data_IF_780023268566
#
_entry.id   IF_780023268566
#
_cell.length_a   1.000
_cell.length_b   1.000
_cell.length_c   1.000
_cell.angle_alpha   90.00
_cell.angle_beta   90.00
_cell.angle_gamma   90.00
#
_symmetry.space_group_name_H-M   'P 1'
#
loop_
_entity.id
_entity.type
_entity.pdbx_description
1 polymer ?
#
# COMPACT_ATOMS: atom_id res chain seq x y z
N UNK A 1 29.34 15.02 14.03
CA UNK A 1 28.35 15.60 12.75
C UNK A 1 28.18 13.79 12.38
N UNK A 2 26.51 13.78 13.02
CA UNK A 2 25.54 12.53 12.75
C UNK A 2 25.69 12.60 11.48
N UNK A 3 26.19 11.61 10.52
CA UNK A 3 25.99 10.78 9.18
C UNK A 3 24.56 11.47 9.32
N UNK A 4 23.67 11.72 8.30
CA UNK A 4 22.37 12.14 7.79
C UNK A 4 22.59 10.59 6.96
N UNK A 5 20.66 9.84 7.65
CA UNK A 5 20.52 8.43 7.50
C UNK A 5 20.63 8.33 5.75
N UNK A 6 21.15 7.41 5.05
CA UNK A 6 21.08 7.57 3.37
C UNK A 6 19.67 7.53 3.16
N UNK A 7 19.18 8.10 1.53
CA UNK A 7 17.82 8.71 1.47
C UNK A 7 17.77 7.09 0.35
N UNK A 8 16.70 6.33 0.92
CA UNK A 8 15.91 5.00 0.61
C UNK A 8 15.51 4.61 -0.48
N UNK A 9 16.28 4.36 -2.05
CA UNK A 9 15.54 4.04 -2.90
C UNK A 9 15.14 2.22 -3.32
N UNK A 10 14.13 2.28 -3.57
CA UNK A 10 13.45 0.83 -3.80
C UNK A 10 12.08 0.74 -4.40
N UNK A 11 11.47 -0.44 -3.84
CA UNK A 11 10.55 -0.93 -4.78
C UNK A 11 9.53 -1.44 -3.62
N UNK A 12 8.30 -1.73 -4.25
CA UNK A 12 7.21 -2.35 -3.01
C UNK A 12 6.34 -3.17 -3.36
N UNK A 13 5.99 -4.05 -2.60
CA UNK A 13 5.19 -5.22 -3.37
C UNK A 13 4.25 -5.23 -2.17
N UNK A 14 3.09 -6.39 -2.05
CA UNK A 14 2.39 -6.84 -0.83
C UNK A 14 1.92 -8.11 -1.42
N UNK A 15 2.30 -8.67 0.13
CA UNK A 15 1.98 -10.61 -0.10
C UNK A 15 0.90 -10.73 -0.05
N UNK A 16 -0.12 -10.40 -0.43
CA UNK A 16 -1.82 -11.09 -1.03
C UNK A 16 -1.27 -10.90 -2.67
N UNK A 17 -0.85 -10.05 -2.96
CA UNK A 17 -0.66 -9.57 -4.37
C UNK A 17 0.37 -10.64 -5.10
N UNK A 18 1.38 -10.82 -4.58
CA UNK A 18 2.70 -11.89 -4.64
C UNK A 18 2.97 -12.87 -4.76
N UNK A 19 2.32 -13.49 -3.13
CA UNK A 19 2.72 -14.47 -2.39
C UNK A 19 2.27 -15.63 -2.99
N UNK A 20 1.03 -15.62 -3.25
CA UNK A 20 0.42 -16.59 -3.69
C UNK A 20 -0.53 -17.87 -2.77
N UNK A 21 -1.96 -18.12 -3.02
CA UNK A 21 -2.57 -19.03 -2.19
C UNK A 21 -2.93 -18.65 -0.68
N UNK A 22 -3.07 -17.73 -0.45
CA UNK A 22 -3.22 -16.77 0.72
C UNK A 22 -4.23 -17.05 1.34
N UNK A 23 -4.89 -18.35 1.52
CA UNK A 23 -6.41 -19.12 1.47
C UNK A 23 -6.77 -19.01 2.53
N UNK A 24 -6.43 -18.05 3.96
CA UNK A 24 -6.73 -18.08 5.15
C UNK A 24 -7.49 -16.14 5.53
N UNK A 25 -6.64 -15.78 3.83
CA UNK A 25 -6.94 -14.18 4.17
C UNK A 25 -8.72 -13.90 3.80
N UNK A 26 -8.99 -12.74 3.86
CA UNK A 26 -10.42 -12.34 3.82
C UNK A 26 -10.60 -12.17 2.50
N UNK A 27 -9.95 -11.03 1.74
CA UNK A 27 -10.06 -10.86 0.41
C UNK A 27 -9.78 -12.22 -0.30
N UNK A 28 -9.30 -13.37 -0.17
CA UNK A 28 -9.12 -14.69 -0.65
C UNK A 28 -11.02 -15.04 -0.83
N UNK A 29 -11.60 -14.98 0.52
CA UNK A 29 -12.86 -15.22 0.46
C UNK A 29 -13.48 -14.94 -0.47
N UNK A 30 -13.49 -13.63 -0.82
CA UNK A 30 -14.01 -12.58 -1.86
C UNK A 30 -14.04 -12.55 -3.13
N UNK A 31 -12.31 -13.40 -3.30
CA UNK A 31 -12.72 -13.90 -4.94
C UNK A 31 -13.12 -14.96 -5.19
N UNK A 32 -13.59 -15.63 -4.08
CA UNK A 32 -14.41 -17.43 -4.04
C UNK A 32 -15.81 -17.53 -4.42
N UNK A 33 -16.40 -16.47 -3.50
CA UNK A 33 -17.93 -16.16 -3.22
C UNK A 33 -18.50 -16.21 -4.43
N UNK A 34 -20.12 -16.20 -4.83
CA UNK A 34 -20.92 -16.61 -5.63
C UNK A 34 -21.37 -14.89 -5.64
N UNK A 35 -21.29 -14.24 -6.81
CA UNK A 35 -21.20 -13.23 -7.37
C UNK A 35 -20.03 -12.21 -7.12
N UNK A 36 -18.64 -12.52 -6.85
CA UNK A 36 -17.67 -11.69 -6.62
C UNK A 36 -17.44 -10.46 -7.91
N UNK A 37 -16.91 -9.38 -7.27
CA UNK A 37 -16.45 -8.31 -7.96
C UNK A 37 -14.74 -8.84 -8.62
N UNK A 38 -14.38 -9.71 -8.22
CA UNK A 38 -13.54 -9.79 -8.65
C UNK A 38 -13.07 -10.10 -10.10
N UNK A 39 -12.61 -9.78 -10.89
CA UNK A 39 -12.16 -10.31 -12.49
C UNK A 39 -11.83 -11.89 -12.31
N UNK A 40 -10.93 -11.74 -11.49
CA UNK A 40 -10.31 -13.23 -11.40
C UNK A 40 -9.22 -13.44 -10.22
N UNK A 41 -9.48 -14.74 -9.67
CA UNK A 41 -8.97 -15.21 -8.07
C UNK A 41 -7.42 -14.83 -8.41
N UNK A 42 -6.87 -14.81 -7.19
CA UNK A 42 -5.06 -14.31 -7.25
C UNK A 42 -4.51 -15.54 -7.21
N UNK A 43 -4.88 -16.50 -7.17
CA UNK A 43 -4.27 -17.65 -7.50
C UNK A 43 -2.86 -17.84 -6.53
N UNK A 44 -2.11 -18.49 -7.20
CA UNK A 44 -0.45 -18.82 -6.99
C UNK A 44 -0.20 -17.03 -7.13
N UNK A 45 -0.54 -15.81 -7.75
CA UNK A 45 0.05 -15.08 -7.70
C UNK A 45 1.29 -14.73 -8.66
N UNK A 46 2.97 -14.25 -7.98
CA UNK A 46 3.90 -14.66 -8.24
C UNK A 46 4.49 -15.53 -7.96
N UNK A 47 3.96 -16.21 -7.46
CA UNK A 47 5.17 -17.19 -6.26
C UNK A 47 5.88 -16.88 -6.10
N UNK A 48 5.52 -15.73 -5.17
CA UNK A 48 6.47 -14.93 -4.44
C UNK A 48 7.19 -15.39 -2.96
N UNK A 49 6.41 -16.31 -2.43
CA UNK A 49 6.20 -17.53 -1.21
C UNK A 49 7.32 -18.23 -1.58
N UNK A 50 7.55 -18.71 -2.63
CA UNK A 50 9.12 -19.62 -2.73
C UNK A 50 9.84 -18.94 -3.40
N UNK A 51 10.09 -17.92 -4.37
CA UNK A 51 11.20 -17.11 -5.16
C UNK A 51 11.05 -15.27 -4.72
N UNK A 52 11.06 -15.64 -3.59
CA UNK A 52 10.77 -14.10 -2.92
C UNK A 52 12.81 -13.85 -2.34
N UNK A 53 13.66 -14.83 -2.74
CA UNK A 53 15.10 -14.89 -2.93
C UNK A 53 15.05 -14.06 -4.16
N UNK A 54 14.62 -14.54 -5.84
CA UNK A 54 15.17 -14.11 -7.14
C UNK A 54 13.72 -12.55 -7.12
N UNK A 55 13.04 -11.77 -6.29
CA UNK A 55 12.71 -10.81 -5.88
C UNK A 55 13.68 -9.92 -5.18
N UNK A 56 14.56 -10.39 -4.50
CA UNK A 56 15.47 -9.47 -4.15
C UNK A 56 16.66 -9.59 -4.77
N UNK A 57 17.18 -10.53 -5.30
CA UNK A 57 18.25 -10.26 -6.57
C UNK A 57 17.87 -9.63 -7.61
N UNK A 58 16.49 -9.43 -8.09
CA UNK A 58 16.06 -7.80 -8.90
C UNK A 58 16.35 -6.77 -7.67
N UNK A 59 16.12 -6.48 -6.87
CA UNK A 59 16.36 -5.53 -5.95
C UNK A 59 17.62 -4.89 -6.00
N UNK A 60 18.52 -5.72 -5.21
CA UNK A 60 19.98 -5.37 -5.70
C UNK A 60 20.92 -5.61 -6.94
N UNK A 61 19.96 -6.26 -7.50
CA UNK A 61 20.42 -5.89 -9.77
C UNK A 61 20.28 -4.64 -10.00
N UNK A 62 19.43 -4.17 -9.75
CA UNK A 62 18.66 -2.58 -9.69
C UNK A 62 19.79 -2.15 -8.65
N UNK A 63 20.40 -2.36 -7.95
CA UNK A 63 21.18 -1.15 -6.99
C UNK A 63 20.61 -0.50 -6.19
N UNK A 64 19.26 -0.65 -6.07
CA UNK A 64 18.24 -0.29 -4.80
C UNK A 64 18.72 -0.89 -3.49
N UNK A 65 18.42 -0.04 -2.36
CA UNK A 65 19.09 -0.31 -0.99
C UNK A 65 17.76 -0.34 0.23
N UNK A 66 16.44 -0.68 -0.56
CA UNK A 66 15.13 -0.61 0.43
C UNK A 66 14.20 -1.21 -0.47
N UNK A 67 13.35 -2.20 0.40
CA UNK A 67 12.62 -3.02 -0.24
C UNK A 67 11.63 -3.30 0.78
N UNK A 68 10.01 -2.91 0.57
CA UNK A 68 8.76 -3.00 0.60
C UNK A 68 8.03 -3.99 0.47
N UNK A 69 8.26 -4.96 1.35
CA UNK A 69 7.20 -5.96 1.42
C UNK A 69 5.95 -5.98 2.72
N UNK A 70 5.04 -6.58 2.49
CA UNK A 70 3.60 -6.63 3.53
C UNK A 70 3.98 -8.17 4.50
N UNK A 71 3.44 -8.23 5.81
CA UNK A 71 3.19 -9.86 6.07
C UNK A 71 1.75 -9.84 6.24
N UNK A 72 1.34 -10.99 5.90
CA UNK A 72 -0.13 -11.64 6.13
C UNK A 72 -0.58 -11.83 7.49
N UNK A 73 -1.06 -11.21 8.09
CA UNK A 73 -1.95 -11.44 9.22
C UNK A 73 -2.63 -12.54 9.53
N UNK A 74 -3.54 -13.15 7.73
CA UNK A 74 -4.24 -14.35 7.78
C UNK A 74 -3.33 -15.30 7.65
N UNK A 75 -2.35 -15.43 7.77
CA UNK A 75 -0.87 -16.51 7.63
C UNK A 75 0.01 -16.58 9.09
N UNK A 76 -0.06 -15.83 9.51
CA UNK A 76 0.90 -15.49 10.76
C UNK A 76 -0.51 -15.95 12.10
N UNK A 77 -1.66 -15.40 12.21
CA UNK A 77 -2.55 -16.23 12.52
C UNK A 77 -3.32 -16.16 12.17
N UNK A 78 -3.99 -18.16 11.40
CA UNK A 78 -5.06 -18.18 10.65
C UNK A 78 -6.14 -18.66 11.27
N UNK A 79 -6.14 -19.10 12.99
CA UNK A 79 -7.27 -18.92 13.79
C UNK A 79 -6.73 -18.14 15.08
N UNK A 80 -8.07 -17.24 15.86
CA UNK A 80 -7.60 -16.16 16.88
C UNK A 80 -6.70 -16.77 18.30
N UNK A 81 -5.61 -15.81 18.29
CA UNK A 81 -4.84 -16.76 19.13
C UNK A 81 -4.13 -18.01 18.63
N UNK A 82 -4.26 -18.13 17.41
CA UNK A 82 -2.99 -19.59 16.86
C UNK A 82 -1.98 -18.57 16.26
N UNK A 83 -0.71 -18.55 16.58
CA UNK A 83 0.06 -17.80 15.80
C UNK A 83 1.23 -19.35 15.44
N UNK A 84 1.15 -18.88 14.06
CA UNK A 84 2.07 -19.63 13.56
C UNK A 84 3.56 -19.48 13.18
N UNK A 85 4.69 -19.84 14.09
CA UNK A 85 6.02 -19.90 14.28
C UNK A 85 6.65 -19.89 12.66
N UNK A 86 6.23 -21.11 11.98
CA UNK A 86 7.16 -20.67 10.69
C UNK A 86 6.84 -19.87 9.39
N UNK A 87 5.20 -18.91 9.76
CA UNK A 87 5.09 -17.72 9.13
C UNK A 87 6.07 -16.78 9.63
N UNK A 88 6.10 -16.83 10.76
CA UNK A 88 6.84 -15.49 11.51
C UNK A 88 9.00 -15.94 11.07
N UNK A 89 9.40 -16.76 11.13
CA UNK A 89 10.42 -17.07 10.17
C UNK A 89 10.82 -17.10 9.36
N UNK A 90 9.47 -17.39 7.88
CA UNK A 90 9.52 -16.72 6.81
C UNK A 90 9.51 -15.42 6.88
N UNK A 91 8.74 -15.38 7.22
CA UNK A 91 9.32 -13.11 7.36
C UNK A 91 10.12 -12.42 8.02
N UNK A 92 10.85 -13.07 8.69
CA UNK A 92 12.29 -13.16 9.50
C UNK A 92 13.52 -13.11 8.35
N UNK A 93 13.20 -14.34 7.61
CA UNK A 93 14.45 -15.10 6.86
C UNK A 93 14.26 -13.96 5.89
N UNK A 94 13.50 -13.32 5.49
CA UNK A 94 12.90 -12.11 4.40
C UNK A 94 14.30 -11.04 4.87
N UNK A 95 13.53 -10.33 5.69
CA UNK A 95 14.07 -9.01 6.29
C UNK A 95 15.52 -9.48 6.77
N UNK A 96 16.27 -10.43 7.47
CA UNK A 96 17.65 -10.84 7.50
C UNK A 96 18.37 -11.05 6.46
N UNK A 97 17.82 -11.49 5.23
CA UNK A 97 18.38 -11.96 3.41
C UNK A 97 18.30 -10.24 3.25
N UNK A 98 17.74 -9.23 3.11
CA UNK A 98 17.89 -7.98 2.79
C UNK A 98 19.14 -7.42 3.65
N UNK A 99 19.10 -7.28 4.97
CA UNK A 99 20.26 -6.57 5.67
C UNK A 99 20.85 -7.49 4.96
N UNK A 100 21.39 -8.42 4.94
CA UNK A 100 22.79 -9.13 4.76
C UNK A 100 23.08 -8.84 3.29
N UNK A 101 22.12 -8.63 2.27
CA UNK A 101 22.52 -7.91 0.85
C UNK A 101 22.55 -6.12 0.75
N UNK A 102 22.98 -5.34 2.51
CA UNK A 102 22.59 -4.32 2.57
C UNK A 102 21.61 -3.58 1.75
N UNK A 103 20.04 -4.06 1.73
CA UNK A 103 19.08 -3.82 1.41
C UNK A 103 18.13 -3.32 3.12
N UNK A 104 17.49 -2.41 3.09
CA UNK A 104 16.50 -1.59 4.11
C UNK A 104 15.16 -2.47 3.84
N UNK A 105 15.11 -3.53 5.02
CA UNK A 105 13.52 -4.19 5.00
C UNK A 105 12.34 -3.13 5.56
N UNK A 106 11.43 -2.69 4.46
CA UNK A 106 10.26 -1.85 5.17
C UNK A 106 9.34 -2.57 5.00
N UNK A 107 8.47 -2.87 6.36
CA UNK A 107 7.59 -4.03 6.66
C UNK A 107 6.43 -3.46 7.07
N UNK A 108 5.20 -3.55 5.79
CA UNK A 108 3.96 -3.17 5.96
C UNK A 108 3.07 -4.63 6.96
N UNK A 109 2.29 -3.81 8.03
CA UNK A 109 2.02 -4.81 9.04
C UNK A 109 0.28 -5.55 8.86
N UNK A 110 -0.20 -4.39 7.23
CA UNK A 110 -1.91 -4.62 6.91
C UNK A 110 -1.84 -4.33 5.83
N UNK A 111 -1.37 -4.76 4.78
CA UNK A 111 -1.76 -4.50 2.75
C UNK A 111 -3.70 -4.66 2.88
N UNK A 112 -4.38 -4.45 3.01
CA UNK A 112 -5.77 -4.36 3.43
C UNK A 112 -6.01 -5.65 3.15
N UNK A 113 -5.53 -6.52 3.41
CA UNK A 113 -6.09 -8.08 3.97
C UNK A 113 -5.79 -8.42 5.26
N UNK A 114 -6.71 -9.36 5.75
CA UNK A 114 -6.98 -9.16 7.40
C UNK A 114 -7.44 -10.86 7.20
N UNK A 115 -7.54 -11.46 8.62
CA UNK A 115 -8.05 -12.83 8.69
C UNK A 115 -9.50 -13.07 8.45
N UNK A 116 -9.64 -14.68 7.79
CA UNK A 116 -11.09 -14.41 7.37
C UNK A 116 -11.98 -14.16 8.65
N UNK A 117 -11.26 -14.40 10.08
CA UNK A 117 -11.81 -15.45 11.52
C UNK A 117 -12.33 -13.52 11.83
N UNK A 118 -11.43 -12.95 11.76
CA UNK A 118 -11.19 -11.00 12.11
C UNK A 118 -12.38 -10.12 10.94
N UNK A 119 -12.63 -10.62 9.90
CA UNK A 119 -13.59 -10.05 8.93
C UNK A 119 -14.95 -11.07 8.97
N UNK A 120 -14.67 -12.15 9.93
CA UNK A 120 -16.25 -12.71 10.38
C UNK A 120 -16.39 -12.19 11.60
N UNK A 121 -15.94 -11.86 12.39
CA UNK A 121 -16.37 -10.81 14.05
C UNK A 121 -16.45 -9.64 12.96
N UNK A 122 -16.61 -9.32 12.32
CA UNK A 122 -16.80 -7.42 11.79
C UNK A 122 -15.45 -6.71 11.92
N UNK A 123 -14.59 -7.28 11.65
CA UNK A 123 -13.49 -6.73 11.27
C UNK A 123 -13.21 -5.78 11.91
N UNK A 124 -12.75 -4.42 11.83
CA UNK A 124 -12.71 -3.06 12.55
C UNK A 124 -13.98 -2.32 13.12
N UNK A 125 -15.35 -3.26 12.74
CA UNK A 125 -16.50 -2.47 13.45
C UNK A 125 -16.89 -3.40 15.00
N UNK A 126 -15.72 -4.23 15.05
CA UNK A 126 -15.59 -5.04 16.35
C UNK A 126 -14.94 -4.44 17.12
N UNK A 127 -15.03 -4.16 18.86
CA UNK A 127 -14.49 -3.02 19.74
C UNK A 127 -12.94 -3.94 19.92
N UNK A 128 -13.08 -5.40 19.96
CA UNK A 128 -11.47 -6.07 20.31
C UNK A 128 -10.52 -5.68 19.16
N UNK A 129 -11.23 -5.40 17.44
CA UNK A 129 -9.78 -5.15 16.71
C UNK A 129 -8.63 -4.51 17.18
N UNK A 130 -8.81 -2.89 17.47
CA UNK A 130 -7.62 -2.60 18.04
C UNK A 130 -6.25 -3.43 18.95
N UNK A 131 -6.88 -4.15 20.07
CA UNK A 131 -6.38 -5.11 21.03
C UNK A 131 -5.56 -6.32 19.86
N UNK A 132 -6.66 -6.67 19.21
CA UNK A 132 -6.03 -7.75 18.50
C UNK A 132 -5.49 -7.63 17.48
N UNK A 133 -5.11 -6.52 16.56
CA UNK A 133 -4.00 -6.11 15.91
C UNK A 133 -2.79 -5.59 16.79
N UNK A 134 -3.07 -5.07 17.82
CA UNK A 134 -1.94 -5.05 18.81
C UNK A 134 -1.50 -6.04 18.99
N UNK A 135 -1.77 -7.17 19.63
CA UNK A 135 -1.64 -8.55 19.80
C UNK A 135 -0.31 -9.06 18.28
N UNK A 136 -0.89 -9.37 17.38
CA UNK A 136 -0.38 -9.75 15.84
C UNK A 136 0.73 -8.62 15.75
N UNK A 137 0.99 -7.38 16.02
CA UNK A 137 1.88 -6.42 15.86
C UNK A 137 3.07 -6.78 16.61
N UNK A 138 2.74 -7.46 18.02
CA UNK A 138 3.68 -7.75 18.89
C UNK A 138 4.08 -8.88 18.28
N UNK A 139 3.65 -9.84 18.06
CA UNK A 139 4.61 -10.73 17.68
C UNK A 139 5.03 -10.83 16.56
N UNK A 140 4.94 -10.19 15.10
CA UNK A 140 5.46 -9.35 14.16
C UNK A 140 6.84 -8.84 15.13
N UNK A 141 6.80 -7.80 15.27
CA UNK A 141 8.02 -7.38 16.16
C UNK A 141 8.74 -8.14 17.00
N UNK A 142 8.41 -9.40 18.12
CA UNK A 142 9.38 -9.90 18.21
C UNK A 142 9.73 -10.66 17.39
N UNK A 143 9.51 -11.04 16.07
CA UNK A 143 10.28 -11.94 15.11
C UNK A 143 10.72 -11.47 14.14
N UNK A 144 10.98 -10.17 13.73
CA UNK A 144 11.40 -9.11 13.00
C UNK A 144 11.78 -8.17 13.55
N UNK A 145 11.87 -7.81 14.62
CA UNK A 145 12.54 -6.22 14.90
C UNK A 145 13.80 -5.89 14.92
N UNK A 146 14.73 -6.84 15.16
CA UNK A 146 16.17 -6.65 14.99
C UNK A 146 16.66 -6.44 13.52
N UNK A 147 15.75 -6.97 12.49
CA UNK A 147 16.14 -6.81 11.27
C UNK A 147 15.77 -5.68 10.65
N UNK A 148 14.61 -5.39 11.14
CA UNK A 148 13.38 -4.11 10.13
C UNK A 148 13.86 -2.73 10.53
N UNK A 149 13.68 -1.65 9.69
CA UNK A 149 14.13 -0.70 10.02
C UNK A 149 13.11 0.25 9.95
N UNK A 150 12.32 -0.06 8.94
CA UNK A 150 11.04 0.85 8.41
C UNK A 150 9.79 0.03 8.85
N UNK A 151 8.41 0.28 9.59
CA UNK A 151 7.32 -0.09 10.07
C UNK A 151 6.47 0.64 9.19
N UNK A 152 5.16 0.28 8.21
CA UNK A 152 4.31 0.57 7.90
C UNK A 152 2.97 -0.26 8.81
N UNK A 153 1.90 0.46 9.43
CA UNK A 153 1.33 0.23 10.34
C UNK A 153 0.01 -0.63 9.29
N UNK A 154 -0.68 0.58 8.40
CA UNK A 154 -1.50 0.21 7.56
C UNK A 154 -0.76 0.83 6.13
N UNK A 155 -1.40 -0.04 5.38
CA UNK A 155 -1.14 0.87 3.65
C UNK A 155 -2.64 1.07 3.19
N UNK A 156 -2.82 2.55 2.94
CA UNK A 156 -4.00 3.40 2.45
C UNK A 156 -5.36 2.89 3.42
N UNK A 157 -5.30 3.05 4.28
CA UNK A 157 -6.67 3.09 4.97
C UNK A 157 -7.63 4.06 4.83
N UNK A 158 -7.18 5.32 4.36
CA UNK A 158 -8.30 6.79 3.78
C UNK A 158 -9.22 6.22 2.64
N UNK A 159 -8.51 4.99 2.01
CA UNK A 159 -9.14 4.62 0.64
C UNK A 159 -10.70 4.88 0.72
N UNK A 160 -11.41 3.93 1.55
CA UNK A 160 -12.91 3.94 2.25
C UNK A 160 -13.62 4.80 1.92
N UNK A 161 -13.10 6.12 2.38
CA UNK A 161 -13.49 7.60 2.75
C UNK A 161 -13.16 8.57 1.57
N UNK A 162 -12.46 7.97 0.63
CA UNK A 162 -12.06 8.60 -0.81
C UNK A 162 -13.08 8.08 -1.70
N UNK A 163 -13.90 7.35 -1.71
CA UNK A 163 -14.84 6.43 -2.42
C UNK A 163 -15.70 7.85 -3.20
N UNK A 164 -15.98 8.46 -2.27
CA UNK A 164 -16.71 9.65 -2.67
C UNK A 164 -16.69 10.30 -3.80
N UNK A 165 -14.97 10.94 -3.95
CA UNK A 165 -14.44 11.46 -4.61
C UNK A 165 -13.48 10.69 -5.67
N UNK A 166 -13.35 9.19 -6.46
CA UNK A 166 -13.31 8.73 -7.10
C UNK A 166 -13.58 9.73 -8.98
N UNK A 167 -12.54 9.40 -9.82
CA UNK A 167 -12.88 9.70 -10.83
C UNK A 167 -14.41 8.85 -11.31
N UNK A 168 -14.30 8.15 -11.39
CA UNK A 168 -15.37 6.93 -11.44
C UNK A 168 -16.43 6.41 -10.26
N UNK A 169 -17.22 7.34 -10.04
CA UNK A 169 -17.66 7.12 -8.84
C UNK A 169 -18.32 5.64 -8.68
N UNK A 170 -17.97 5.19 -7.68
CA UNK A 170 -18.87 3.32 -7.17
C UNK A 170 -20.38 3.54 -7.46
N UNK A 171 -20.56 3.49 -9.37
CA UNK A 171 -22.10 3.39 -9.17
C UNK A 171 -23.07 2.32 -8.27
N UNK A 172 -23.74 2.95 -8.55
CA UNK A 172 -24.92 1.95 -7.16
C UNK A 172 -24.82 0.39 -7.70
N UNK A 173 -24.83 -0.10 -8.87
CA UNK A 173 -24.47 -1.21 -9.39
C UNK A 173 -23.61 -1.79 -8.70
N UNK A 174 -21.95 -1.25 -8.61
CA UNK A 174 -20.63 -1.86 -7.96
C UNK A 174 -21.29 -1.84 -6.35
N UNK A 175 -21.73 -0.90 -6.06
CA UNK A 175 -22.41 -0.70 -4.32
C UNK A 175 -22.79 -1.77 -3.89
N UNK A 176 -24.12 -2.27 -4.66
CA UNK A 176 -24.96 -3.60 -4.92
C UNK A 176 -24.07 -4.92 -5.15
N UNK A 177 -23.22 -4.62 -6.16
CA UNK A 177 -22.40 -5.64 -6.17
C UNK A 177 -21.29 -6.31 -5.14
N UNK A 178 -20.52 -5.39 -4.15
CA UNK A 178 -20.05 -4.83 -3.64
C UNK A 178 -20.68 -5.73 -1.83
N UNK A 179 -21.77 -5.17 -2.06
CA UNK A 179 -22.89 -5.19 -0.21
C UNK A 179 -23.26 -6.75 -0.26
N UNK A 180 -23.66 -7.38 -2.05
CA UNK A 180 -24.03 -8.86 -2.12
C UNK A 180 -22.56 -9.93 -2.33
N UNK A 181 -21.41 -9.21 -2.62
CA UNK A 181 -20.48 -10.03 -2.09
C UNK A 181 -20.00 -10.61 -0.64
N UNK A 182 -19.90 -9.09 0.11
CA UNK A 182 -20.02 -9.52 1.61
C UNK A 182 -20.90 -10.60 2.79
N UNK A 183 -22.19 -9.81 1.99
CA UNK A 183 -23.26 -10.74 2.45
C UNK A 183 -23.24 -12.28 1.92
N UNK A 184 -22.75 -12.46 1.43
CA UNK A 184 -22.33 -13.80 0.58
C UNK A 184 -21.34 -14.36 1.30
N UNK A 185 -20.12 -13.72 1.81
CA UNK A 185 -19.15 -13.88 2.34
C UNK A 185 -19.69 -14.46 3.77
N UNK A 186 -20.52 -13.87 4.46
CA UNK A 186 -20.97 -14.01 5.76
C UNK A 186 -21.52 -15.62 5.93
N UNK A 187 -22.39 -15.53 4.97
CA UNK A 187 -22.89 -16.84 4.86
C UNK A 187 -22.36 -17.63 4.62
N UNK A 188 -21.28 -18.10 3.93
CA UNK A 188 -20.25 -18.93 3.72
C UNK A 188 -19.87 -19.08 5.09
N UNK A 189 -19.18 -18.33 5.52
CA UNK A 189 -18.44 -17.98 7.13
C UNK A 189 -18.83 -18.64 8.00
N UNK A 190 -20.57 -18.69 7.93
CA UNK A 190 -21.12 -18.97 9.22
C UNK A 190 -21.76 -17.45 10.26
N UNK A 191 -21.23 -16.34 9.68
CA UNK A 191 -21.28 -15.09 10.61
C UNK A 191 -22.40 -14.43 10.12
N UNK A 192 -22.95 -13.64 10.80
CA UNK A 192 -23.80 -12.37 10.77
C UNK A 192 -23.24 -11.54 9.86
N UNK A 193 -22.63 -11.68 9.91
CA UNK A 193 -21.77 -10.08 8.82
C UNK A 193 -20.12 -10.35 8.59
N UNK A 194 -19.67 -10.12 7.22
CA UNK A 194 -18.01 -9.90 7.65
C UNK A 194 -17.82 -8.80 6.99
N UNK A 195 -16.69 -8.03 7.42
CA UNK A 195 -16.18 -6.79 6.99
C UNK A 195 -14.93 -6.39 6.64
N UNK A 196 -14.65 -5.89 5.98
CA UNK A 196 -13.25 -5.75 5.16
C UNK A 196 -13.24 -4.07 5.08
N UNK A 197 -12.27 -3.87 5.75
CA UNK A 197 -11.97 -2.30 5.43
C UNK A 197 -12.14 -1.17 4.24
N UNK A 198 -11.42 -1.88 3.76
CA UNK A 198 -11.17 -1.24 2.24
C UNK A 198 -12.64 -1.34 1.03
N UNK A 199 -13.27 -2.03 1.31
CA UNK A 199 -14.53 -2.10 0.84
C UNK A 199 -15.96 -1.86 1.95
N UNK A 200 -15.22 -1.20 2.84
CA UNK A 200 -16.12 -0.60 3.80
C UNK A 200 -16.86 0.93 3.26
N UNK A 201 -17.50 1.48 3.75
CA UNK A 201 -17.95 3.14 3.64
C UNK A 201 -17.24 3.81 4.82
N UNK A 202 -16.24 3.54 5.04
CA UNK A 202 -15.52 4.54 6.15
C UNK A 202 -16.30 4.89 7.77
N UNK A 203 -16.97 3.94 7.75
CA UNK A 203 -17.61 3.73 9.04
C UNK A 203 -17.03 4.27 10.28
N UNK A 204 -17.70 5.41 11.16
CA UNK A 204 -16.89 6.21 11.82
C UNK A 204 -16.37 5.42 13.28
N UNK A 205 -17.34 4.07 13.43
CA UNK A 205 -16.93 3.12 14.78
C UNK A 205 -15.40 2.83 14.22
N UNK A 206 -15.60 1.93 12.69
CA UNK A 206 -14.49 0.75 12.52
C UNK A 206 -12.98 2.12 12.35
N UNK A 207 -13.46 3.47 11.62
CA UNK A 207 -12.32 4.42 11.46
C UNK A 207 -12.01 4.79 12.94
N UNK A 208 -12.02 4.88 13.72
CA UNK A 208 -11.84 5.25 15.01
C UNK A 208 -11.09 3.77 15.81
N UNK A 209 -11.60 2.65 15.69
CA UNK A 209 -10.76 1.26 16.02
C UNK A 209 -10.03 1.06 15.09
N UNK A 210 -9.11 1.48 13.91
CA UNK A 210 -8.34 1.44 12.91
C UNK A 210 -6.95 2.37 13.39
N UNK A 211 -7.79 3.98 13.62
CA UNK A 211 -6.45 4.56 13.84
C UNK A 211 -6.31 3.95 15.38
N UNK A 212 -7.36 3.71 16.42
CA UNK A 212 -6.55 3.15 17.67
C UNK A 212 -5.79 1.66 17.46
N UNK A 213 -6.23 1.04 16.63
CA UNK A 213 -4.83 -0.21 16.05
C UNK A 213 -3.65 0.12 15.58
N UNK A 214 -3.57 1.24 14.84
CA UNK A 214 -2.19 1.82 14.23
C UNK A 214 -1.55 2.78 15.50
N UNK A 215 -2.17 2.87 16.53
CA UNK A 215 -1.18 3.91 17.82
C UNK A 215 -0.76 2.54 18.64
N UNK A 216 -1.69 1.56 18.74
CA UNK A 216 -1.59 0.45 19.91
C UNK A 216 -0.10 -0.21 18.72
N UNK A 217 -0.30 -0.48 18.04
CA UNK A 217 0.79 -1.49 17.08
C UNK A 217 2.04 -0.38 17.27
N UNK A 218 2.02 0.73 16.90
CA UNK A 218 3.35 1.30 17.19
C UNK A 218 4.05 1.01 18.32
N UNK A 219 2.61 1.18 19.77
CA UNK A 219 3.82 0.88 20.97
C UNK A 219 4.35 -0.22 20.81
N UNK A 220 3.69 -1.11 20.13
CA UNK A 220 3.94 -2.26 20.69
C UNK A 220 5.32 -2.76 19.67
N UNK A 221 5.86 -1.99 18.59
CA UNK A 221 7.05 -2.23 18.07
C UNK A 221 7.68 -1.26 18.83
N UNK A 222 7.78 0.11 19.23
CA UNK A 222 8.57 0.40 20.06
C UNK A 222 8.95 0.01 21.34
N UNK A 223 8.36 -0.67 22.16
CA UNK A 223 9.00 -1.86 22.72
C UNK A 223 9.45 -2.94 22.63
N UNK A 224 9.38 -3.21 21.45
CA UNK A 224 10.43 -4.80 20.96
C UNK A 224 12.09 -3.90 20.81
N UNK A 225 11.21 -3.03 19.50
CA UNK A 225 12.55 -2.31 18.43
C UNK A 225 12.75 -0.98 18.66
N UNK A 226 13.07 0.03 19.55
CA UNK A 226 12.72 1.25 19.78
C UNK A 226 13.26 2.13 18.55
N UNK A 227 14.38 1.29 17.82
CA UNK A 227 15.01 2.25 16.72
C UNK A 227 14.42 2.05 15.57
N UNK A 228 13.28 1.00 15.03
CA UNK A 228 12.37 1.01 13.93
C UNK A 228 11.67 2.46 14.10
N UNK A 229 11.87 3.41 12.71
CA UNK A 229 10.87 4.03 12.46
C UNK A 229 9.51 3.82 11.86
N UNK A 230 8.49 4.19 12.33
CA UNK A 230 6.97 3.59 12.39
C UNK A 230 6.65 4.55 11.71
N UNK A 231 5.43 4.69 10.72
CA UNK A 231 4.38 5.43 10.18
C UNK A 231 3.22 4.62 9.61
N UNK A 232 2.03 5.28 9.15
CA UNK A 232 1.10 5.22 8.23
C UNK A 232 1.51 5.66 7.17
N UNK A 233 1.06 4.90 6.05
CA UNK A 233 1.01 5.20 4.70
C UNK A 233 -0.93 5.31 3.93
N UNK A 234 -0.70 6.41 3.35
CA UNK A 234 -1.70 7.37 3.07
C UNK A 234 -1.57 7.23 1.33
N UNK A 235 -2.92 6.91 0.46
CA UNK A 235 -3.12 7.68 -0.45
C UNK A 235 -3.26 9.13 -0.66
N UNK A 236 -2.62 9.74 -1.32
CA UNK A 236 -2.35 11.36 -1.18
C UNK A 236 -2.29 11.61 -2.97
N UNK A 237 -3.27 12.07 -3.29
CA UNK A 237 -3.69 12.53 -4.73
C UNK A 237 -3.06 13.72 -4.77
N UNK A 238 -2.48 14.35 -5.72
CA UNK A 238 -2.45 16.04 -5.88
C UNK A 238 -4.23 16.68 -5.97
N UNK A 239 -4.84 16.63 -4.90
CA UNK A 239 -6.08 17.22 -5.21
C UNK A 239 -5.89 18.91 -5.70
N UNK A 240 -6.87 19.22 -6.23
CA UNK A 240 -7.00 20.87 -6.99
C UNK A 240 -8.25 20.91 -7.34
N UNK A 241 -8.58 21.95 -7.25
CA UNK A 241 -9.51 22.58 -7.39
C UNK A 241 -10.19 23.14 -8.79
N UNK A 242 -10.90 23.11 -9.03
CA UNK A 242 -11.62 23.40 -10.67
C UNK A 242 -11.97 24.76 -10.40
N UNK A 243 -12.96 25.11 -9.66
CA UNK A 243 -13.91 26.37 -9.40
C UNK A 243 -13.62 27.32 -8.30
N UNK A 244 -13.54 26.58 -7.06
CA UNK A 244 -13.52 27.06 -5.67
C UNK A 244 -13.23 25.58 -4.63
N UNK A 245 -12.55 26.46 -3.62
CA UNK A 245 -11.98 25.17 -2.42
C UNK A 245 -12.78 23.95 -2.02
N UNK A 246 -14.26 24.70 -2.16
CA UNK A 246 -15.13 23.90 -1.08
C UNK A 246 -14.83 22.15 -1.32
N UNK A 247 -14.77 22.06 -2.55
CA UNK A 247 -14.99 20.54 -2.69
C UNK A 247 -13.61 19.86 -2.05
N UNK A 248 -12.29 20.46 -2.19
CA UNK A 248 -10.78 20.55 -1.74
C UNK A 248 -11.16 20.31 -0.08
N UNK A 249 -11.62 20.66 0.40
CA UNK A 249 -11.82 21.43 1.56
C UNK A 249 -12.64 20.05 2.13
N UNK A 250 -13.74 20.28 1.88
CA UNK A 250 -14.59 18.86 2.35
C UNK A 250 -13.87 17.02 1.78
N UNK A 251 -13.19 17.43 0.87
CA UNK A 251 -12.45 16.15 1.21
C UNK A 251 -10.99 15.94 1.45
N UNK A 252 -10.73 16.99 2.00
CA UNK A 252 -9.24 16.79 3.04
C UNK A 252 -9.82 16.37 4.42
N UNK A 253 -10.94 17.32 4.93
CA UNK A 253 -11.56 17.05 6.43
C UNK A 253 -11.67 15.55 6.19
N UNK A 254 -12.50 14.64 5.25
CA UNK A 254 -13.29 13.43 5.39
C UNK A 254 -11.63 12.38 5.25
N UNK A 255 -11.31 12.91 4.04
CA UNK A 255 -10.32 11.48 3.76
C UNK A 255 -8.65 12.03 3.83
N UNK A 256 -8.71 13.05 4.38
CA UNK A 256 -6.67 13.35 4.91
C UNK A 256 -6.70 13.27 6.45
N UNK A 257 -7.79 14.63 7.04
CA UNK A 257 -7.62 15.27 8.15
C UNK A 257 -7.40 14.60 9.50
N UNK A 258 -8.39 13.29 9.36
CA UNK A 258 -8.20 12.27 10.59
C UNK A 258 -6.83 11.21 10.44
N UNK A 259 -6.80 10.91 9.03
CA UNK A 259 -5.03 10.31 9.11
C UNK A 259 -3.89 10.88 9.56
N UNK A 260 -4.09 12.19 8.99
CA UNK A 260 -2.87 13.59 9.39
C UNK A 260 -2.93 13.51 10.94
N UNK A 261 -3.92 13.63 11.62
CA UNK A 261 -3.83 13.71 12.73
C UNK A 261 -3.52 12.59 13.65
N UNK A 262 -3.58 11.29 12.91
CA UNK A 262 -3.11 9.97 14.00
C UNK A 262 -1.43 9.99 13.35
N UNK A 263 -1.28 10.75 12.36
CA UNK A 263 0.28 10.69 12.41
C UNK A 263 1.27 11.34 13.54
N UNK A 264 0.40 11.71 13.95
CA UNK A 264 0.89 13.16 15.16
C UNK A 264 2.15 12.62 15.88
N UNK A 265 2.55 11.41 16.21
CA UNK A 265 3.48 10.75 16.77
C UNK A 265 4.32 9.89 16.36
N UNK A 266 4.23 9.40 14.71
CA UNK A 266 5.39 8.99 13.97
C UNK A 266 6.52 9.23 13.39
N UNK A 267 7.45 8.77 13.17
CA UNK A 267 8.53 9.10 12.65
C UNK A 267 8.74 9.52 11.52
N UNK A 268 7.72 8.94 10.31
CA UNK A 268 7.34 9.25 8.95
C UNK A 268 6.03 9.38 8.54
N UNK A 269 5.10 10.44 7.42
CA UNK A 269 4.20 10.32 7.04
C UNK A 269 4.80 9.14 5.87
N UNK A 270 4.00 8.11 5.56
CA UNK A 270 4.19 7.63 4.35
C UNK A 270 3.20 7.99 2.93
N UNK A 271 3.68 8.52 2.19
CA UNK A 271 2.40 9.01 0.92
C UNK A 271 2.53 7.97 -0.30
N UNK A 272 1.26 7.56 -0.81
CA UNK A 272 1.47 7.30 -1.91
C UNK A 272 0.40 7.93 -3.03
N UNK A 273 0.92 8.21 -3.78
CA UNK A 273 0.38 8.84 -5.28
C UNK A 273 0.55 8.06 -6.54
N UNK A 274 -0.64 8.28 -7.05
CA UNK A 274 -0.48 8.03 -8.95
C UNK A 274 -0.96 8.93 -9.86
N UNK A 275 -1.47 9.99 -9.45
CA UNK A 275 -2.11 11.10 -10.46
C UNK A 275 -2.74 12.40 -9.53
N UNK A 276 -3.49 13.11 -10.21
CA UNK A 276 -4.19 14.24 -9.29
C UNK A 276 -6.17 14.30 -9.27
N UNK A 277 -6.66 14.53 -8.65
CA UNK A 277 -7.79 14.90 -8.63
C UNK A 277 -8.25 16.15 -8.38
N UNK A 278 -9.24 15.97 -9.93
CA UNK A 278 -10.03 17.52 -9.71
C UNK A 278 -11.08 17.40 -9.00
N UNK A 279 -11.02 18.64 -8.22
CA UNK A 279 -12.53 19.04 -7.51
C UNK A 279 -13.09 20.08 -7.73
N UNK A 280 -14.70 19.76 -8.24
CA UNK A 280 -15.56 21.43 -8.02
C UNK A 280 -16.14 21.15 -6.88
N UNK A 281 -16.90 21.71 -6.14
CA UNK A 281 -17.65 22.16 -4.82
C UNK A 281 -18.48 20.69 -5.17
N UNK A 282 -18.80 20.04 -5.80
CA UNK A 282 -19.35 18.54 -5.34
C UNK A 282 -19.59 17.53 -6.25
N UNK A 283 -18.42 17.68 -6.79
CA UNK A 283 -18.10 16.45 -7.84
C UNK A 283 -16.74 16.31 -8.63
N UNK A 284 -15.61 15.12 -8.41
CA UNK A 284 -14.78 15.08 -9.26
C UNK A 284 -14.85 15.44 -10.79
N UNK A 285 -14.25 16.21 -11.37
CA UNK A 285 -13.95 16.85 -12.68
C UNK A 285 -12.88 15.56 -13.14
N UNK A 286 -13.53 14.88 -13.92
CA UNK A 286 -12.66 13.92 -14.65
C UNK A 286 -11.43 14.59 -15.71
N UNK A 287 -10.42 13.92 -16.11
CA UNK A 287 -9.03 14.29 -17.20
C UNK A 287 -9.92 14.81 -18.49
N UNK A 288 -9.42 16.33 -19.07
CA UNK A 288 -9.40 16.53 -20.01
C UNK A 288 -9.14 15.09 -21.57
N UNK A 289 -10.58 15.68 -22.41
CA UNK A 289 -10.96 14.35 -23.14
C UNK A 289 -9.16 14.57 -23.91
N UNK A 290 -8.19 15.15 -24.29
CA UNK A 290 -6.87 15.27 -24.88
C UNK A 290 -6.04 15.06 -24.11
N UNK A 291 -6.41 14.57 -22.76
CA UNK A 291 -5.04 14.04 -21.56
C UNK A 291 -4.22 12.73 -21.81
N UNK A 292 -2.96 12.53 -21.58
CA UNK A 292 -2.78 11.37 -21.66
C UNK A 292 -2.99 10.18 -20.86
N UNK A 293 -4.09 9.41 -21.47
CA UNK A 293 -4.56 8.22 -19.99
C UNK A 293 -3.35 7.08 -20.00
N UNK A 294 -2.76 6.40 -18.54
CA UNK A 294 -2.50 5.19 -18.07
C UNK A 294 -3.75 3.88 -18.07
N UNK A 295 -2.80 2.36 -18.67
CA UNK A 295 -3.46 1.70 -18.91
C UNK A 295 -4.70 1.64 -17.80
N UNK A 296 -4.80 2.14 -16.58
CA UNK A 296 -6.19 1.98 -15.70
C UNK A 296 -6.97 3.14 -15.56
N UNK A 297 -7.06 3.74 -17.01
CA UNK A 297 -7.79 5.19 -17.36
C UNK A 297 -7.41 6.27 -16.93
N UNK A 298 -6.28 6.28 -16.09
CA UNK A 298 -6.36 7.67 -15.13
C UNK A 298 -5.64 8.48 -15.96
N UNK A 299 -5.10 10.05 -15.59
CA UNK A 299 -4.76 10.83 -15.98
C UNK A 299 -3.43 10.37 -15.85
N UNK A 300 -2.28 10.33 -17.20
CA UNK A 300 -0.64 10.63 -17.09
C UNK A 300 0.08 11.94 -16.55
N UNK A 301 -0.10 12.20 -14.99
CA UNK A 301 0.20 13.35 -14.31
C UNK A 301 1.29 12.79 -13.00
N UNK A 302 2.78 12.86 -13.31
CA UNK A 302 4.07 12.95 -12.82
C UNK A 302 3.67 13.38 -11.82
N UNK A 303 3.67 14.64 -12.12
CA UNK A 303 3.97 16.29 -10.51
C UNK A 303 2.69 16.15 -9.90
N UNK A 304 1.93 14.97 -10.08
CA UNK A 304 1.65 14.59 -8.72
C UNK A 304 2.10 14.51 -6.99
N UNK A 305 3.70 13.81 -7.81
CA UNK A 305 4.44 13.61 -6.70
C UNK A 305 4.92 14.42 -5.84
N UNK A 306 5.69 15.58 -6.45
CA UNK A 306 6.02 16.59 -5.69
C UNK A 306 4.83 17.73 -4.99
N UNK A 307 3.46 17.43 -5.50
CA UNK A 307 3.03 18.06 -4.97
C UNK A 307 2.23 17.51 -3.50
N UNK A 308 2.26 16.02 -3.63
CA UNK A 308 1.53 15.03 -2.62
C UNK A 308 2.37 14.85 -1.67
N UNK A 309 3.98 15.66 -1.52
CA UNK A 309 4.94 15.30 -0.76
C UNK A 309 5.23 16.44 -0.06
N UNK A 310 4.56 17.59 -1.01
CA UNK A 310 4.96 18.57 0.15
C UNK A 310 3.51 19.16 1.11
N UNK A 311 2.44 19.01 0.05
CA UNK A 311 0.98 18.81 0.89
C UNK A 311 0.89 18.23 2.64
N UNK A 312 1.65 16.68 2.44
CA UNK A 312 1.48 15.53 3.55
C UNK A 312 2.83 16.12 4.77
N UNK A 313 3.72 17.09 3.79
CA UNK A 313 4.38 17.33 5.51
C UNK A 313 4.28 18.43 5.67
N UNK A 314 3.40 19.52 4.90
CA UNK A 314 2.90 20.78 5.04
C UNK A 314 1.75 20.42 6.58
N UNK A 315 1.21 19.45 6.24
CA UNK A 315 -0.37 18.86 6.93
C UNK A 315 -0.34 18.57 8.13
N UNK A 316 1.53 17.87 8.21
CA UNK A 316 1.76 16.69 9.79
C UNK A 316 2.79 17.18 10.36
N UNK A 317 3.77 18.16 9.62
CA UNK A 317 5.01 18.25 10.01
C UNK A 317 6.13 17.29 10.08
N UNK A 318 5.85 16.09 9.65
CA UNK A 318 6.47 14.67 9.55
C UNK A 318 7.59 14.85 8.31
N UNK A 319 8.82 14.27 8.62
CA UNK A 319 9.61 13.25 7.07
C UNK A 319 8.69 12.91 6.23
N UNK A 320 8.95 12.38 4.88
CA UNK A 320 7.80 12.32 4.02
C UNK A 320 8.51 10.99 3.82
N UNK A 321 7.82 9.48 3.74
CA UNK A 321 8.41 8.46 2.95
C UNK A 321 7.85 8.46 1.67
N UNK A 322 8.10 7.81 0.69
CA UNK A 322 7.30 7.52 -0.75
C UNK A 322 7.13 6.33 -0.72
N UNK A 323 6.15 5.64 -0.36
CA UNK A 323 6.26 4.60 0.13
C UNK A 323 5.27 3.30 -0.99
N UNK A 324 4.64 4.44 -1.75
CA UNK A 324 4.53 3.84 -3.61
C UNK A 324 4.44 5.07 -4.48
N UNK A 325 4.95 4.78 -5.50
CA UNK A 325 4.47 5.51 -6.91
C UNK A 325 5.20 4.93 -7.86
N UNK A 326 4.06 5.44 -8.84
CA UNK A 326 3.87 4.50 -10.30
C UNK A 326 2.84 5.11 -11.31
N UNK A 327 2.60 4.04 -11.92
CA UNK A 327 1.25 3.82 -13.30
C UNK A 327 1.48 2.27 -13.54
N UNK A 328 0.36 1.87 -13.53
CA UNK A 328 -0.24 0.94 -14.91
C UNK A 328 0.29 1.14 -16.06
N UNK A 329 0.76 0.73 -16.89
CA UNK A 329 1.10 1.04 -18.70
C UNK A 329 1.30 -0.05 -18.83
N UNK A 330 0.95 -0.68 -20.19
CA UNK A 330 1.11 -1.60 -21.16
C UNK A 330 2.40 -1.53 -22.26
N UNK A 331 2.16 -0.26 -22.36
CA UNK A 331 3.56 0.41 -23.03
C UNK A 331 4.62 0.88 -21.54
N UNK A 332 6.26 0.28 -22.24
CA UNK A 332 6.79 0.29 -20.96
C UNK A 332 8.29 2.03 -21.05
N UNK A 333 7.58 2.11 -22.51
CA UNK A 333 8.36 3.61 -22.79
C UNK A 333 7.26 4.84 -21.95
N UNK A 334 5.37 4.55 -21.82
CA UNK A 334 5.23 5.50 -20.57
C UNK A 334 5.43 5.45 -19.45
N UNK A 335 6.43 4.02 -18.94
CA UNK A 335 6.63 4.21 -17.64
C UNK A 335 8.15 4.95 -17.62
N UNK A 336 8.83 4.37 -18.27
CA UNK A 336 9.74 5.46 -18.50
C UNK A 336 10.27 6.95 -18.37
N UNK A 337 9.20 7.41 -19.44
CA UNK A 337 9.02 9.35 -19.34
C UNK A 337 8.26 9.26 -17.94
N UNK A 338 7.09 8.36 -17.54
CA UNK A 338 7.15 8.66 -15.83
C UNK A 338 7.58 8.93 -14.91
N UNK A 339 8.77 7.67 -15.13
CA UNK A 339 9.66 7.63 -14.19
C UNK A 339 10.90 9.00 -13.65
N UNK A 340 10.90 9.20 -14.98
CA UNK A 340 11.78 10.33 -15.04
C UNK A 340 11.51 11.81 -14.68
N UNK A 341 9.69 11.77 -15.09
CA UNK A 341 9.48 12.97 -14.79
C UNK A 341 9.15 13.35 -13.31
N UNK A 342 8.66 12.18 -12.60
CA UNK A 342 8.28 12.17 -10.57
C UNK A 342 9.10 12.51 -10.22
N UNK A 343 10.46 11.54 -10.50
CA UNK A 343 11.53 12.10 -9.93
C UNK A 343 12.28 13.40 -10.09
N UNK A 344 11.92 13.88 -11.16
CA UNK A 344 11.99 15.17 -11.39
C UNK A 344 11.47 16.13 -10.54
N UNK A 345 10.27 16.23 -10.02
CA UNK A 345 8.94 16.50 -9.43
C UNK A 345 9.50 16.46 -7.55
N UNK A 346 9.55 15.44 -7.32
CA UNK A 346 10.19 14.87 -6.33
C UNK A 346 11.52 16.10 -5.57
N UNK A 347 12.59 15.81 -6.92
CA UNK A 347 13.88 16.52 -6.54
C UNK A 347 13.72 18.16 -6.02
N UNK A 348 12.75 18.77 -7.25
CA UNK A 348 12.21 20.06 -6.88
C UNK A 348 11.49 20.06 -5.34
N UNK A 349 10.83 19.12 -5.15
CA UNK A 349 10.26 19.53 -3.45
C UNK A 349 11.33 19.09 -2.97
N UNK A 350 12.02 18.39 -2.93
CA UNK A 350 13.52 18.24 -1.46
C UNK A 350 14.87 19.33 -1.87
N UNK A 351 14.39 20.02 -2.96
CA UNK A 351 14.75 21.53 -3.23
C UNK A 351 14.55 22.45 -2.70
N UNK A 352 12.95 22.06 -2.53
CA UNK A 352 12.13 23.39 -2.01
C UNK A 352 12.07 22.86 -0.45
N UNK A 353 13.05 22.37 0.54
CA UNK A 353 13.03 22.11 1.66
C UNK A 353 12.10 21.01 2.16
N UNK A 354 11.25 20.26 1.58
CA UNK A 354 10.69 18.66 1.89
C UNK A 354 11.20 17.97 2.66
N UNK A 355 11.43 17.51 3.78
CA UNK A 355 11.87 16.78 4.06
C UNK A 355 11.56 14.88 3.68
N UNK A 356 12.32 14.58 2.33
CA UNK A 356 12.23 12.71 1.93
C UNK A 356 13.21 11.72 2.29
N UNK A 357 12.47 10.75 3.02
CA UNK A 357 13.43 9.92 3.57
C UNK A 357 13.61 8.77 2.48
N UNK A 358 12.82 8.61 1.47
CA UNK A 358 13.12 7.59 0.62
C UNK A 358 12.09 7.38 -0.64
N UNK A 359 11.80 6.90 -1.27
CA UNK A 359 10.94 7.07 -2.48
C UNK A 359 10.78 5.41 -2.68
N UNK A 360 10.02 4.80 -2.93
CA UNK A 360 9.68 3.30 -3.32
C UNK A 360 8.69 3.72 -4.58
N UNK A 361 9.06 2.88 -5.72
CA UNK A 361 8.68 2.29 -6.97
C UNK A 361 7.16 1.08 -6.36
N UNK A 362 6.44 1.74 -7.32
CA UNK A 362 5.14 0.36 -6.98
C UNK A 362 4.75 0.47 -8.56
N UNK A 363 5.17 -1.02 -8.92
CA UNK A 363 5.92 -2.20 -7.76
C UNK A 363 7.09 -2.90 -8.68
N UNK A 364 7.17 -3.64 -7.69
CA UNK A 364 8.79 -4.87 -8.38
C UNK A 364 7.95 -5.35 -9.36
N UNK A 365 6.82 -6.43 -9.37
CA UNK A 365 6.43 -6.90 -10.32
C UNK A 365 4.95 -7.16 -10.83
N UNK A 366 4.82 -6.91 -12.00
CA UNK A 366 3.42 -6.94 -12.68
C UNK A 366 2.63 -8.27 -11.60
N UNK A 367 1.90 -7.67 -10.70
CA UNK A 367 1.06 -8.57 -10.06
C UNK A 367 -0.70 -8.75 -9.78
N UNK A 368 -0.99 -9.21 -9.39
CA UNK A 368 -2.50 -9.23 -8.71
C UNK A 368 -3.40 -7.93 -8.80
N UNK A 369 -3.76 -7.28 -9.45
CA UNK A 369 -4.26 -5.83 -8.97
C UNK A 369 -5.63 -5.48 -8.68
N UNK A 370 -5.97 -6.55 -7.48
CA UNK A 370 -7.06 -7.22 -6.81
C UNK A 370 -8.17 -7.22 -7.61
N UNK A 371 -9.80 -6.54 -7.36
CA UNK A 371 -10.68 -6.82 -8.62
C UNK A 371 -10.43 -6.37 -9.92
N UNK A 372 -8.89 -6.01 -10.29
CA UNK A 372 -8.92 -5.78 -11.94
C UNK A 372 -8.29 -7.25 -12.40
N UNK A 373 -7.43 -7.91 -11.23
CA UNK A 373 -7.00 -9.33 -11.76
C UNK A 373 -5.51 -8.92 -12.27
N UNK A 374 -4.91 -9.72 -13.23
CA UNK A 374 -3.72 -9.28 -13.94
C UNK A 374 -4.15 -8.57 -15.19
N UNK A 375 -5.06 -7.48 -15.35
CA UNK A 375 -5.38 -6.74 -16.67
C UNK A 375 -3.97 -5.50 -16.30
N UNK A 376 -3.58 -5.00 -15.11
CA UNK A 376 -2.96 -4.12 -14.63
C UNK A 376 -1.31 -4.48 -14.81
N UNK A 377 -0.58 -3.19 -14.71
CA UNK A 377 0.75 -3.48 -15.24
C UNK A 377 1.79 -2.43 -14.58
N UNK A 378 1.89 -2.69 -13.08
CA UNK A 378 2.74 -1.82 -12.49
C UNK A 378 4.36 -2.20 -12.54
N UNK A 379 4.51 -3.70 -12.97
CA UNK A 379 6.09 -4.02 -12.24
C UNK A 379 7.04 -3.33 -12.91
N UNK A 380 8.01 -3.18 -12.83
CA UNK A 380 9.19 -3.14 -13.12
C UNK A 380 10.01 -4.06 -13.81
N UNK A 381 9.07 -5.53 -13.42
CA UNK A 381 9.90 -6.66 -14.02
C UNK A 381 8.27 -7.34 -14.47
N UNK A 382 7.84 -8.09 -15.54
CA UNK A 382 7.23 -8.47 -15.67
C UNK A 382 7.49 -10.25 -15.04
N UNK A 383 6.29 -10.93 -14.93
CA UNK A 383 5.83 -12.23 -14.36
C UNK A 383 5.17 -13.10 -14.90
N UNK A 384 6.13 -14.02 -15.62
CA UNK A 384 5.37 -14.98 -16.70
C UNK A 384 4.36 -15.99 -15.59
N UNK A 385 3.06 -16.06 -16.18
CA UNK A 385 2.14 -16.35 -15.34
C UNK A 385 1.80 -18.44 -15.29
N UNK A 386 3.07 -18.76 -15.90
CA UNK A 386 3.11 -20.31 -15.86
C UNK A 386 4.00 -20.68 -15.12
N UNK A 387 5.07 -19.97 -15.43
CA UNK A 387 6.68 -20.34 -14.96
C UNK A 387 6.87 -20.18 -13.65
N UNK A 388 6.70 -18.62 -13.66
CA UNK A 388 6.69 -17.53 -12.65
C UNK A 388 8.08 -17.12 -12.75
N UNK A 389 8.69 -16.91 -14.32
CA UNK A 389 10.17 -16.47 -14.79
C UNK A 389 9.52 -14.82 -14.54
N UNK A 390 10.87 -14.09 -13.75
CA UNK A 390 10.65 -12.94 -13.71
C UNK A 390 11.36 -12.50 -14.70
N UNK A 391 11.05 -11.10 -15.61
CA UNK A 391 11.80 -10.35 -16.30
C UNK A 391 11.74 -9.20 -15.84
N UNK A 392 13.43 -8.23 -16.04
CA UNK A 392 12.87 -7.03 -15.92
C UNK A 392 12.70 -6.20 -17.25
N UNK A 393 12.02 -5.18 -16.91
CA UNK A 393 11.54 -4.06 -18.42
C UNK A 393 13.04 -3.12 -18.56
N UNK A 394 12.50 -2.75 -19.55
CA UNK A 394 13.46 -1.19 -20.05
C UNK A 394 14.03 -0.33 -19.01
N UNK A 395 12.03 -0.40 -18.14
CA UNK A 395 11.90 0.84 -17.66
C UNK A 395 12.89 0.58 -15.69
N UNK A 396 12.97 -0.68 -16.09
CA UNK A 396 13.90 -1.01 -14.55
C UNK A 396 15.11 -0.42 -14.78
N UNK A 397 15.71 -0.52 -15.88
CA UNK A 397 17.26 -0.18 -15.87
C UNK A 397 17.34 1.39 -15.61
N UNK A 398 16.32 2.05 -16.55
CA UNK A 398 16.10 3.34 -16.56
C UNK A 398 15.63 4.00 -15.15
N UNK A 399 15.15 3.22 -13.87
CA UNK A 399 14.87 3.51 -12.80
C UNK A 399 16.21 2.99 -12.00
N UNK A 400 16.86 2.11 -12.50
CA UNK A 400 18.42 2.01 -11.87
C UNK A 400 19.31 2.80 -12.06
N UNK A 401 19.67 3.41 -13.56
CA UNK A 401 20.08 4.84 -13.89
C UNK A 401 19.91 5.99 -13.23
N UNK A 402 18.84 6.39 -12.97
CA UNK A 402 17.95 7.36 -12.03
C UNK A 402 18.26 7.51 -10.85
N UNK A 403 18.32 6.03 -10.06
CA UNK A 403 18.56 6.39 -8.88
C UNK A 403 20.27 6.28 -8.75
N UNK A 404 21.23 5.86 -9.63
CA UNK A 404 22.39 5.49 -9.34
C UNK A 404 23.46 7.24 -9.36
N UNK A 405 22.43 8.37 -10.34
CA UNK A 405 22.40 9.58 -10.66
C UNK A 405 22.35 10.60 -9.52
N UNK A 406 21.34 9.66 -8.14
CA UNK A 406 20.74 10.75 -7.29
C UNK A 406 21.73 10.06 -6.09
N UNK A 407 22.48 9.43 -6.12
CA UNK A 407 23.59 8.66 -4.76
C UNK A 407 24.91 9.55 -4.94
#
# INVERSE_FOLDING_TARGET
MNAQAPFLWGAATAGHQVEGNNVNADIWLLEQVRGTTFKEPSGDACDSLNRWEEDLTLIAGMGLNAYRFSTEWSRIEPAPGRFSRAWLDHYAAIAQRCRAQGVAPVVTLSHFTSPRWFAAQGGWENSEAPALFERFAAQVAQALGDSVTHVVTFNEPNLPLMGRWTPTPISDPVRDGLGAMLAEAARVSGSDRFSVWVYSRGEEVALSHLLQGHHRARRAWKSVAPQARIGLSLAVPDVQAVSDDRGVEAYRRFAETPFFEAVGEDDFVGVQTYGRLRLAADRVVGPDEAAERTQSGDEYYPQALGAAVRHAHAATGRPVFVTENGLAASDDDQRRRYLSAALRSLDEARRGGTPVIGYLHWSLLDNFEWRRGYSQQFGLASVDRRTFRRTPKVSAGVYADLVAARR
#
